data_IF_424769941856
#
_entry.id   IF_424769941856
#
_cell.length_a   1.000
_cell.length_b   1.000
_cell.length_c   1.000
_cell.angle_alpha   90.00
_cell.angle_beta   90.00
_cell.angle_gamma   90.00
#
_symmetry.space_group_name_H-M   'P 1'
#
loop_
_entity.id
_entity.type
_entity.pdbx_description
1 polymer ?
#
# COMPACT_ATOMS: atom_id res chain seq x y z
N UNK A 1 50.13 19.43 -29.95
CA UNK A 1 50.03 20.92 -28.81
C UNK A 1 49.56 19.85 -27.35
N UNK A 2 50.30 20.51 -26.34
CA UNK A 2 49.91 19.80 -25.05
C UNK A 2 49.13 21.28 -24.36
N UNK A 3 48.05 21.27 -23.81
CA UNK A 3 47.57 21.91 -22.16
C UNK A 3 46.63 21.22 -21.90
N UNK A 4 47.22 20.17 -20.58
CA UNK A 4 46.80 20.75 -18.97
C UNK A 4 45.48 20.87 -18.66
N UNK A 5 45.14 19.80 -18.22
CA UNK A 5 45.13 19.90 -16.40
C UNK A 5 44.60 20.73 -15.84
N UNK A 6 42.94 20.27 -15.25
CA UNK A 6 42.80 20.43 -13.67
C UNK A 6 41.91 19.42 -13.11
N UNK A 7 42.16 18.76 -12.47
CA UNK A 7 41.74 18.06 -10.85
C UNK A 7 41.11 18.92 -9.79
N UNK A 8 39.66 19.11 -9.88
CA UNK A 8 39.26 19.84 -8.72
C UNK A 8 38.38 18.47 -8.37
N UNK A 9 39.92 18.38 -6.91
CA UNK A 9 39.52 17.23 -5.64
C UNK A 9 38.74 18.38 -4.66
N UNK A 10 37.50 17.99 -4.40
CA UNK A 10 36.75 18.47 -3.04
C UNK A 10 36.16 17.54 -2.39
N UNK A 11 37.74 17.27 -1.13
CA UNK A 11 37.50 17.22 0.17
C UNK A 11 36.13 16.45 0.96
N UNK A 12 36.49 14.65 0.75
CA UNK A 12 36.08 13.50 1.72
C UNK A 12 35.70 14.33 2.92
N UNK A 13 34.10 14.60 3.46
CA UNK A 13 33.92 14.72 4.64
C UNK A 13 33.24 12.93 5.43
N UNK A 14 34.03 12.14 5.67
CA UNK A 14 33.53 10.88 6.32
C UNK A 14 33.05 11.12 7.82
N UNK A 15 32.07 11.02 8.23
CA UNK A 15 31.15 10.86 9.28
C UNK A 15 30.86 9.57 9.27
N UNK A 16 32.30 8.96 10.40
CA UNK A 16 31.82 7.83 10.79
C UNK A 16 31.41 7.52 12.41
N UNK A 17 29.83 7.01 12.14
CA UNK A 17 29.39 7.03 13.82
C UNK A 17 29.42 6.00 14.03
N UNK A 18 30.01 5.01 14.68
CA UNK A 18 29.97 3.68 15.32
C UNK A 18 29.20 3.80 16.72
N UNK A 19 27.76 3.03 16.63
CA UNK A 19 27.01 2.71 17.72
C UNK A 19 26.77 1.31 18.14
N UNK A 20 26.80 0.67 19.09
CA UNK A 20 26.83 -0.97 19.04
C UNK A 20 25.68 -1.10 19.06
N UNK A 21 25.63 -2.90 18.79
CA UNK A 21 24.53 -3.99 18.87
C UNK A 21 24.28 -4.41 20.38
N UNK A 22 23.35 -4.56 20.50
CA UNK A 22 23.38 -5.46 21.65
C UNK A 22 21.58 -6.20 21.44
N UNK A 23 21.73 -7.85 21.65
CA UNK A 23 21.12 -8.17 21.17
C UNK A 23 20.07 -9.13 22.33
N UNK A 24 18.97 -8.90 23.01
CA UNK A 24 18.30 -9.30 24.11
C UNK A 24 16.84 -10.42 23.29
N UNK A 25 16.79 -11.30 22.90
CA UNK A 25 15.91 -12.25 23.59
C UNK A 25 14.28 -12.15 24.04
N UNK A 26 13.75 -13.01 22.74
CA UNK A 26 12.58 -13.61 22.67
C UNK A 26 12.42 -14.51 24.24
N UNK A 27 11.73 -14.94 24.99
CA UNK A 27 10.85 -16.26 24.90
C UNK A 27 9.35 -16.40 25.18
N UNK A 28 8.83 -17.30 24.69
CA UNK A 28 7.56 -17.85 25.28
C UNK A 28 6.04 -17.29 24.95
N UNK A 29 4.94 -17.73 23.99
CA UNK A 29 4.72 -19.25 23.85
C UNK A 29 4.13 -19.91 25.30
N UNK A 30 3.24 -19.64 25.95
CA UNK A 30 2.35 -20.87 26.82
C UNK A 30 0.84 -21.19 25.99
N UNK A 31 1.02 -21.85 25.61
CA UNK A 31 -0.58 -22.62 25.11
C UNK A 31 -0.47 -23.19 26.38
N UNK A 32 -2.26 -22.81 27.07
CA UNK A 32 -2.79 -24.32 27.60
C UNK A 32 -4.37 -24.08 27.93
N UNK A 33 -5.08 -24.91 27.08
CA UNK A 33 -6.32 -25.32 26.82
C UNK A 33 -6.94 -26.11 28.19
N UNK A 34 -7.86 -26.19 28.94
CA UNK A 34 -8.69 -27.55 29.17
C UNK A 34 -10.05 -27.57 28.92
N UNK A 35 -10.16 -28.55 28.41
CA UNK A 35 -11.69 -29.36 27.92
C UNK A 35 -12.88 -28.94 28.78
N UNK A 36 -13.91 -29.33 28.03
CA UNK A 36 -15.35 -30.11 28.30
C UNK A 36 -15.86 -30.06 29.94
N UNK A 37 -17.29 -29.60 29.78
CA UNK A 37 -18.50 -30.83 30.11
C UNK A 37 -19.12 -29.87 30.29
N UNK A 38 -20.36 -30.04 28.97
CA UNK A 38 -21.81 -30.11 29.10
C UNK A 38 -23.02 -29.09 29.84
N UNK A 39 -24.17 -28.86 29.60
CA UNK A 39 -25.42 -29.67 28.84
C UNK A 39 -25.90 -28.79 28.72
N UNK A 40 -27.03 -29.03 27.32
CA UNK A 40 -28.73 -28.62 27.29
C UNK A 40 -29.30 -27.70 27.93
N UNK A 41 -29.78 -26.12 27.52
CA UNK A 41 -31.83 -26.63 26.74
C UNK A 41 -31.96 -24.93 26.93
N UNK A 42 -32.62 -25.15 25.17
CA UNK A 42 -34.02 -24.00 25.64
C UNK A 42 -34.05 -22.89 24.46
N UNK A 43 -34.59 -23.25 23.66
CA UNK A 43 -34.80 -22.24 22.98
C UNK A 43 -36.40 -21.87 23.50
N UNK A 44 -37.28 -20.35 24.00
CA UNK A 44 -37.37 -19.76 23.01
C UNK A 44 -37.44 -17.95 23.22
N UNK A 45 -36.96 -17.84 21.79
CA UNK A 45 -37.13 -16.43 21.41
C UNK A 45 -36.66 -15.01 22.43
N UNK A 46 -35.36 -14.89 21.65
CA UNK A 46 -35.20 -13.21 21.55
C UNK A 46 -34.46 -13.31 20.65
N UNK A 47 -34.86 -12.33 19.61
CA UNK A 47 -34.20 -10.68 19.09
C UNK A 47 -32.98 -10.50 19.88
N UNK A 48 -32.37 -10.58 18.57
CA UNK A 48 -30.85 -10.35 18.41
C UNK A 48 -29.87 -10.50 18.50
N UNK A 49 -28.73 -11.35 18.29
CA UNK A 49 -27.48 -10.93 17.87
C UNK A 49 -27.62 -11.05 16.75
N UNK A 50 -27.46 -9.96 15.95
CA UNK A 50 -26.56 -9.75 14.64
C UNK A 50 -25.14 -9.17 14.97
N UNK A 51 -24.19 -10.08 14.87
CA UNK A 51 -23.12 -10.12 14.94
C UNK A 51 -22.53 -9.10 13.65
N UNK A 52 -22.67 -8.00 13.98
CA UNK A 52 -22.34 -6.62 13.65
C UNK A 52 -20.94 -6.49 13.00
N UNK A 53 -21.02 -6.88 11.47
CA UNK A 53 -19.78 -7.25 10.45
C UNK A 53 -19.07 -6.12 10.60
N UNK A 54 -17.85 -6.17 11.46
CA UNK A 54 -16.69 -5.50 11.48
C UNK A 54 -16.85 -4.68 9.56
N UNK A 55 -16.79 -3.42 9.74
CA UNK A 55 -16.97 -2.52 8.50
C UNK A 55 -16.28 -3.18 6.93
N UNK A 56 -17.17 -3.60 6.12
CA UNK A 56 -16.70 -4.63 5.11
C UNK A 56 -16.33 -3.22 4.21
N UNK A 57 -15.51 -3.15 3.56
CA UNK A 57 -14.94 -2.14 2.25
C UNK A 57 -15.50 -2.57 1.55
N UNK A 58 -16.11 -1.51 0.43
CA UNK A 58 -16.34 -2.45 -0.81
C UNK A 58 -15.96 -3.12 -1.75
N UNK A 59 -16.15 -3.79 -2.47
CA UNK A 59 -15.42 -4.94 -3.17
C UNK A 59 -16.08 -4.75 -5.21
N UNK A 60 -15.17 -4.63 -5.48
CA UNK A 60 -15.41 -4.27 -7.21
C UNK A 60 -14.21 -5.27 -7.93
N UNK A 61 -15.05 -5.65 -9.02
CA UNK A 61 -14.26 -6.47 -10.24
C UNK A 61 -13.08 -5.72 -10.77
N UNK A 62 -12.47 -6.23 -11.59
CA UNK A 62 -11.50 -6.10 -12.68
C UNK A 62 -12.13 -5.17 -13.55
N UNK A 63 -13.51 -5.96 -14.24
CA UNK A 63 -14.51 -5.54 -15.30
C UNK A 63 -14.87 -3.82 -14.75
N UNK A 64 -15.35 -3.79 -13.56
CA UNK A 64 -15.89 -2.53 -13.29
C UNK A 64 -14.74 -1.42 -13.09
N UNK A 65 -13.74 -1.93 -12.30
CA UNK A 65 -12.31 -0.75 -12.52
C UNK A 65 -11.87 -0.33 -14.12
N UNK A 66 -12.35 -0.83 -15.20
CA UNK A 66 -11.88 -1.06 -16.20
C UNK A 66 -12.55 0.02 -17.06
N UNK A 67 -13.93 0.06 -16.25
CA UNK A 67 -14.72 0.97 -16.74
C UNK A 67 -14.24 3.00 -16.78
N UNK A 68 -13.80 3.37 -15.51
CA UNK A 68 -13.16 3.89 -15.08
C UNK A 68 -11.79 4.64 -15.34
N UNK A 69 -11.15 4.51 -16.93
CA UNK A 69 -9.79 4.41 -17.67
C UNK A 69 -9.77 6.40 -18.17
N UNK A 70 -10.40 6.73 -17.82
CA UNK A 70 -10.07 8.45 -17.93
C UNK A 70 -9.89 9.26 -17.10
N UNK A 71 -8.92 10.27 -17.40
CA UNK A 71 -7.99 11.19 -16.28
C UNK A 71 -9.42 11.96 -15.25
N UNK A 72 -10.83 11.88 -15.86
CA UNK A 72 -11.53 12.69 -15.07
C UNK A 72 -12.42 11.89 -14.73
N UNK A 73 -11.81 10.20 -14.57
CA UNK A 73 -12.90 9.41 -14.17
C UNK A 73 -11.89 8.05 -13.92
N UNK A 74 -11.22 7.63 -13.21
CA UNK A 74 -9.92 7.52 -13.36
C UNK A 74 -9.96 6.49 -12.16
N UNK A 75 -10.06 5.13 -12.00
CA UNK A 75 -9.60 3.85 -10.99
C UNK A 75 -8.07 3.24 -11.07
N UNK A 76 -7.66 2.61 -10.43
CA UNK A 76 -7.24 1.71 -10.53
C UNK A 76 -6.89 0.79 -9.27
N UNK A 77 -6.16 -0.57 -9.71
CA UNK A 77 -5.77 -1.45 -8.47
C UNK A 77 -4.37 -1.06 -8.17
N UNK A 78 -3.32 -1.47 -6.67
CA UNK A 78 -2.58 -1.52 -6.39
C UNK A 78 -2.63 -3.03 -5.26
N UNK A 79 -2.00 -3.43 -5.39
CA UNK A 79 -1.86 -4.87 -4.26
C UNK A 79 -2.97 -5.49 -3.63
N UNK A 80 -4.25 -5.42 -4.84
CA UNK A 80 -5.73 -6.23 -4.16
C UNK A 80 -6.37 -4.79 -3.80
N UNK A 81 -5.79 -3.74 -4.20
CA UNK A 81 -6.76 -2.80 -3.04
C UNK A 81 -7.29 -1.45 -4.58
N UNK A 82 -8.76 -1.33 -4.31
CA UNK A 82 -8.91 -0.62 -5.72
C UNK A 82 -9.02 1.34 -4.80
N UNK A 83 -8.35 2.25 -6.01
CA UNK A 83 -8.38 3.45 -5.60
C UNK A 83 -8.61 4.61 -6.85
N UNK A 84 -9.63 5.23 -6.58
CA UNK A 84 -10.11 6.49 -7.67
C UNK A 84 -8.72 7.45 -7.25
N UNK A 85 -8.31 7.96 -8.10
CA UNK A 85 -7.42 9.16 -9.12
C UNK A 85 -8.12 10.02 -9.58
N UNK A 86 -9.19 9.83 -9.76
CA UNK A 86 -9.68 11.50 -10.85
C UNK A 86 -9.15 12.40 -10.36
N UNK A 87 -8.63 12.73 -9.58
CA UNK A 87 -8.26 14.17 -8.98
C UNK A 87 -6.76 14.48 -8.39
N UNK A 88 -6.09 13.09 -8.60
CA UNK A 88 -4.53 12.93 -8.73
C UNK A 88 -3.75 13.51 -9.28
N UNK A 89 -3.77 13.79 -10.16
CA UNK A 89 -2.74 14.46 -11.37
C UNK A 89 -2.12 16.29 -10.81
N UNK A 90 -2.78 16.90 -10.28
CA UNK A 90 -2.61 17.97 -10.04
C UNK A 90 -1.51 18.44 -8.76
N UNK A 91 -1.75 17.04 -7.84
CA UNK A 91 -1.55 16.73 -6.38
C UNK A 91 0.10 15.67 -6.24
N UNK A 92 0.16 15.07 -7.83
CA UNK A 92 1.13 13.69 -7.88
C UNK A 92 2.22 14.88 -8.35
N UNK A 93 3.37 14.17 -7.79
CA UNK A 93 4.56 14.77 -8.31
C UNK A 93 5.23 14.38 -9.74
N UNK A 94 4.87 13.00 -10.06
CA UNK A 94 4.70 13.29 -11.66
C UNK A 94 3.79 13.52 -12.61
N UNK A 95 2.89 14.32 -11.77
CA UNK A 95 1.76 14.92 -12.98
C UNK A 95 0.61 13.70 -13.35
N UNK A 96 0.43 14.11 -14.70
CA UNK A 96 -0.73 13.18 -15.07
C UNK A 96 -0.06 11.92 -15.97
N UNK A 97 1.20 11.44 -15.10
CA UNK A 97 1.82 9.97 -15.61
C UNK A 97 0.64 9.41 -14.37
N UNK A 98 0.33 9.64 -13.24
CA UNK A 98 -1.00 8.81 -12.29
C UNK A 98 -1.56 8.32 -13.42
N UNK A 99 -2.07 9.02 -14.37
CA UNK A 99 -3.40 8.56 -15.40
C UNK A 99 -3.39 7.31 -16.33
N UNK A 100 -1.97 6.79 -16.18
CA UNK A 100 -1.23 5.72 -17.33
C UNK A 100 -2.16 4.53 -16.53
N UNK A 101 -2.55 4.80 -14.77
CA UNK A 101 -2.47 3.11 -14.79
C UNK A 101 -4.37 3.02 -14.87
N UNK A 102 -5.04 4.45 -15.14
CA UNK A 102 -6.57 4.20 -15.18
C UNK A 102 -7.17 3.21 -16.02
N UNK A 103 -8.24 2.52 -15.26
CA UNK A 103 -8.62 0.90 -15.43
C UNK A 103 -7.97 0.05 -15.29
N UNK A 104 -6.89 0.12 -14.75
CA UNK A 104 -5.58 -1.61 -14.69
C UNK A 104 -5.24 -1.79 -13.34
N UNK A 105 -4.81 -2.73 -13.48
CA UNK A 105 -3.67 -3.57 -12.52
C UNK A 105 -2.52 -1.95 -12.39
N UNK A 106 -2.31 -1.43 -11.79
CA UNK A 106 -1.24 -0.18 -11.79
C UNK A 106 -0.03 -0.79 -10.61
N UNK A 107 -0.09 -1.90 -10.48
CA UNK A 107 0.98 -2.44 -9.11
C UNK A 107 1.98 -2.38 -9.81
N UNK A 108 2.37 -2.80 -10.69
CA UNK A 108 3.89 -2.77 -12.01
C UNK A 108 4.45 -1.09 -11.91
N UNK A 109 3.11 -0.58 -12.29
CA UNK A 109 3.42 0.54 -12.29
C UNK A 109 4.15 1.61 -11.42
N UNK A 110 3.30 1.51 -10.36
CA UNK A 110 3.45 2.53 -8.76
C UNK A 110 4.60 1.65 -8.97
N UNK A 111 5.33 0.43 -8.51
CA UNK A 111 6.18 -0.20 -8.19
C UNK A 111 7.77 0.02 -8.48
N UNK A 112 7.53 0.02 -9.85
CA UNK A 112 8.86 0.83 -10.67
C UNK A 112 9.10 2.01 -11.34
N UNK A 113 8.17 2.53 -11.70
CA UNK A 113 7.90 4.32 -12.05
C UNK A 113 8.79 4.64 -13.13
N UNK A 114 8.40 3.73 -14.41
CA UNK A 114 8.78 3.69 -15.50
C UNK A 114 9.06 4.91 -16.20
N UNK A 115 7.69 5.78 -16.18
CA UNK A 115 7.39 7.00 -16.62
C UNK A 115 8.07 8.07 -15.82
N UNK A 116 9.14 7.65 -14.73
CA UNK A 116 10.00 9.10 -13.58
C UNK A 116 11.17 8.22 -13.63
N UNK A 117 11.38 8.46 -12.30
CA UNK A 117 12.78 8.06 -11.84
C UNK A 117 13.31 6.61 -11.28
N UNK A 118 12.43 6.15 -12.31
CA UNK A 118 12.68 4.14 -12.51
C UNK A 118 12.59 3.48 -11.06
N UNK A 119 12.61 4.02 -10.13
CA UNK A 119 12.26 3.44 -8.58
C UNK A 119 11.33 3.32 -7.78
N UNK A 120 10.97 2.58 -7.18
CA UNK A 120 9.79 2.58 -6.25
C UNK A 120 9.31 3.71 -5.97
N UNK A 121 8.16 3.93 -5.71
CA UNK A 121 7.33 5.03 -4.67
C UNK A 121 7.63 4.55 -2.98
N UNK A 122 8.37 5.89 -2.36
CA UNK A 122 8.73 5.61 -1.38
C UNK A 122 7.53 4.95 -0.10
N UNK A 123 7.74 4.22 0.68
CA UNK A 123 6.60 4.59 1.96
C UNK A 123 5.55 5.47 2.51
N UNK A 124 6.36 7.15 2.17
CA UNK A 124 5.36 8.26 2.88
C UNK A 124 4.81 7.82 1.29
N UNK A 125 5.47 7.83 0.29
CA UNK A 125 4.04 8.09 -1.06
C UNK A 125 3.30 6.67 -0.46
N UNK A 126 3.19 5.91 -0.75
CA UNK A 126 2.67 4.90 -0.30
C UNK A 126 1.36 5.06 0.89
N UNK A 127 1.81 5.98 1.74
CA UNK A 127 0.95 6.66 2.81
C UNK A 127 -0.31 7.32 2.35
N UNK A 128 0.20 8.23 1.23
CA UNK A 128 -0.98 8.70 0.29
C UNK A 128 -2.07 8.00 -0.45
N UNK A 129 -2.20 6.65 -0.75
CA UNK A 129 -3.01 5.82 -1.18
C UNK A 129 -4.17 5.81 -0.43
N UNK A 130 -3.98 5.90 0.93
CA UNK A 130 -5.27 5.25 2.09
C UNK A 130 -6.12 6.75 1.33
N UNK A 131 -5.75 8.08 1.03
CA UNK A 131 -6.78 9.14 0.83
C UNK A 131 -7.90 8.86 -0.46
N UNK A 132 -7.07 8.25 -1.60
CA UNK A 132 -7.57 7.69 -2.69
C UNK A 132 -8.45 6.31 -2.72
N UNK A 133 -8.25 5.04 -1.52
CA UNK A 133 -8.80 4.34 -1.81
C UNK A 133 -10.43 3.74 -1.43
N UNK A 134 -11.09 3.24 -1.94
CA UNK A 134 -12.51 3.29 -2.52
C UNK A 134 -12.96 1.38 -1.75
N UNK A 135 -11.91 0.91 -1.83
CA UNK A 135 -12.63 -0.76 -1.43
C UNK A 135 -11.25 -1.13 -2.07
N UNK A 136 -11.72 -2.92 -2.23
CA UNK A 136 -10.76 -3.83 -2.40
C UNK A 136 -11.27 -4.57 -3.56
N UNK A 137 -10.30 -5.45 -4.28
CA UNK A 137 -10.54 -5.92 -5.66
C UNK A 137 -11.19 -7.60 -5.45
N UNK A 138 -12.44 -7.80 -5.71
CA UNK A 138 -12.99 -9.36 -5.90
C UNK A 138 -12.06 -10.02 -7.05
N UNK A 139 -11.31 -11.13 -6.46
CA UNK A 139 -10.97 -12.40 -7.07
C UNK A 139 -12.00 -13.23 -7.81
#
# INVERSE_FOLDING_TARGET
MRTSTLLTICALTILVGAGCSKKEQNPNNDQVQPAAQQQETQQPDQKSVTFESADASPAYTMDEVSKHSKPEDCWFVIADKVYDASNAGTKHPGGDAVYQGCGKDATTLFDTRPMGSGTPHSEKSRGYLKNYEIGTLQK
#
